data_IF_166483060766
#
_entry.id   IF_166483060766
#
_cell.length_a   1.000
_cell.length_b   1.000
_cell.length_c   1.000
_cell.angle_alpha   90.00
_cell.angle_beta   90.00
_cell.angle_gamma   90.00
#
_symmetry.space_group_name_H-M   'P 1'
#
loop_
_entity.id
_entity.type
_entity.pdbx_description
1 polymer ?
#
# COMPACT_ATOMS: atom_id res chain seq x y z
N UNK A 1 47.13 42.57 57.05
CA UNK A 1 45.91 40.87 57.46
C UNK A 1 44.47 40.67 57.00
N UNK A 2 44.02 40.62 56.29
CA UNK A 2 43.78 39.77 54.86
C UNK A 2 43.15 40.57 54.09
N UNK A 3 43.44 41.16 52.96
CA UNK A 3 42.71 41.20 51.78
C UNK A 3 42.49 39.67 51.25
N UNK A 4 41.02 39.17 51.34
CA UNK A 4 40.28 37.90 50.42
C UNK A 4 39.69 38.86 49.50
N UNK A 5 40.27 38.78 48.07
CA UNK A 5 39.05 38.90 47.39
C UNK A 5 38.82 37.41 46.54
N UNK A 6 37.50 37.20 46.75
CA UNK A 6 37.10 35.92 46.79
C UNK A 6 36.22 35.96 45.34
N UNK A 7 37.13 36.19 44.31
CA UNK A 7 36.57 36.31 42.39
C UNK A 7 35.88 34.72 42.24
N UNK A 8 34.35 34.93 42.48
CA UNK A 8 33.45 34.18 42.09
C UNK A 8 33.56 33.35 40.71
N UNK A 9 34.36 32.89 40.00
CA UNK A 9 34.10 31.82 38.81
C UNK A 9 33.10 31.96 38.71
N UNK A 10 32.30 32.34 37.97
CA UNK A 10 30.89 32.90 36.90
C UNK A 10 31.76 31.29 36.16
N UNK A 11 31.51 30.37 36.59
CA UNK A 11 31.04 29.43 34.98
C UNK A 11 30.61 29.43 33.44
N UNK A 12 31.06 29.89 32.80
CA UNK A 12 30.60 29.98 31.71
C UNK A 12 29.65 29.09 31.01
N UNK A 13 28.28 29.25 31.47
CA UNK A 13 27.46 27.54 31.10
C UNK A 13 28.09 27.62 30.02
N UNK A 14 28.71 26.53 29.40
CA UNK A 14 28.99 26.35 27.45
C UNK A 14 27.52 26.15 27.01
N UNK A 15 27.12 27.08 26.18
CA UNK A 15 26.58 27.29 24.84
C UNK A 15 26.64 26.27 24.49
N UNK A 16 26.08 24.90 24.90
CA UNK A 16 25.94 23.52 23.82
C UNK A 16 25.57 23.61 22.61
N UNK A 17 26.32 24.02 21.72
CA UNK A 17 25.63 24.38 19.86
C UNK A 17 24.81 23.35 19.62
N UNK A 18 23.57 23.46 19.64
CA UNK A 18 22.43 22.53 19.61
C UNK A 18 22.74 22.29 18.29
N UNK A 19 22.77 21.15 17.40
CA UNK A 19 23.12 20.99 16.38
C UNK A 19 21.40 20.70 15.54
N UNK A 20 21.16 21.41 14.45
CA UNK A 20 20.63 21.41 13.48
C UNK A 20 20.11 20.42 12.54
N UNK A 21 19.35 19.45 12.66
CA UNK A 21 18.55 18.10 12.05
C UNK A 21 17.51 17.99 10.95
N UNK A 22 17.39 17.80 9.83
CA UNK A 22 17.11 17.73 8.68
C UNK A 22 16.08 15.89 9.28
N UNK A 23 15.14 15.66 9.72
CA UNK A 23 14.76 14.12 8.89
C UNK A 23 13.95 14.07 7.80
N UNK A 24 14.67 13.02 7.08
CA UNK A 24 14.04 12.91 5.59
C UNK A 24 13.00 11.51 6.32
N UNK A 25 11.98 11.35 6.53
CA UNK A 25 11.15 10.25 6.39
C UNK A 25 10.47 9.52 5.50
N UNK A 26 10.57 8.55 4.72
CA UNK A 26 9.88 7.89 3.75
C UNK A 26 8.56 6.99 4.38
N UNK A 27 7.34 6.96 3.81
CA UNK A 27 5.99 6.79 4.05
C UNK A 27 4.90 5.88 2.93
N UNK A 28 5.34 4.25 3.70
CA UNK A 28 5.49 3.31 2.43
C UNK A 28 3.85 2.75 3.09
N UNK A 29 2.57 2.60 1.81
CA UNK A 29 1.40 2.49 1.76
C UNK A 29 1.37 1.32 0.62
N UNK A 30 1.15 0.01 1.41
CA UNK A 30 1.28 -1.18 0.58
C UNK A 30 -0.27 -1.19 -0.02
N UNK A 31 -0.30 -1.76 -1.47
CA UNK A 31 -1.69 -2.59 -1.73
C UNK A 31 -2.58 -3.33 -0.80
N UNK A 32 -3.54 -3.45 -1.23
CA UNK A 32 -4.75 -4.43 -0.62
C UNK A 32 -4.36 -5.84 -1.25
N UNK A 33 -4.31 -6.87 0.05
CA UNK A 33 -4.34 -7.93 0.67
C UNK A 33 -2.65 -8.02 0.12
N UNK A 34 -1.82 -7.08 0.15
CA UNK A 34 -0.03 -7.38 0.58
C UNK A 34 0.00 -6.97 1.97
N UNK A 35 1.29 -7.62 2.24
CA UNK A 35 1.33 -7.70 3.64
C UNK A 35 2.60 -7.92 3.99
N UNK A 36 3.51 -7.26 3.75
CA UNK A 36 5.08 -8.19 3.69
C UNK A 36 5.96 -8.73 4.84
N UNK A 37 5.25 -8.27 6.36
CA UNK A 37 5.00 -10.20 7.44
C UNK A 37 4.47 -11.31 6.53
N UNK A 38 3.33 -11.26 6.34
CA UNK A 38 2.66 -12.07 5.64
C UNK A 38 3.25 -12.99 4.53
N UNK A 39 3.40 -12.18 3.72
CA UNK A 39 3.77 -12.65 2.42
C UNK A 39 5.45 -13.14 2.89
N UNK A 40 6.47 -12.43 3.73
CA UNK A 40 7.51 -13.30 4.10
C UNK A 40 7.46 -14.74 4.68
N UNK A 41 6.03 -14.88 6.33
CA UNK A 41 5.67 -16.00 6.75
C UNK A 41 5.12 -17.02 5.56
N UNK A 42 4.50 -16.46 4.64
CA UNK A 42 3.94 -17.26 3.57
C UNK A 42 5.21 -18.26 3.02
N UNK A 43 6.46 -17.60 2.00
CA UNK A 43 7.45 -18.01 1.76
C UNK A 43 8.03 -18.77 2.46
N UNK A 44 8.29 -18.50 4.07
CA UNK A 44 9.34 -19.06 4.35
C UNK A 44 8.54 -20.43 5.17
N UNK A 45 7.09 -20.39 5.09
CA UNK A 45 6.63 -21.46 4.98
C UNK A 45 6.49 -22.89 4.06
N UNK A 46 6.29 -22.16 2.88
CA UNK A 46 6.68 -22.68 1.48
C UNK A 46 7.75 -23.04 1.54
N UNK A 47 8.67 -23.15 1.76
CA UNK A 47 10.18 -23.55 1.91
C UNK A 47 10.39 -24.83 2.45
N UNK A 48 9.37 -24.37 3.62
CA UNK A 48 9.96 -25.53 4.71
C UNK A 48 8.66 -26.54 4.38
N UNK A 49 7.91 -26.30 3.68
CA UNK A 49 6.73 -27.53 3.30
C UNK A 49 7.74 -27.83 1.90
N UNK A 50 8.44 -27.66 1.08
CA UNK A 50 9.19 -27.81 0.22
C UNK A 50 10.41 -29.06 0.53
N UNK A 51 10.93 -28.86 1.73
CA UNK A 51 11.88 -29.62 2.49
C UNK A 51 11.79 -30.39 3.07
N UNK A 52 10.36 -30.68 3.29
CA UNK A 52 9.78 -31.95 4.25
C UNK A 52 8.59 -32.69 3.40
N UNK A 53 9.20 -32.25 2.16
CA UNK A 53 8.48 -33.69 1.02
C UNK A 53 7.15 -32.78 0.91
N UNK A 54 6.43 -31.75 0.71
CA UNK A 54 5.17 -31.41 0.58
C UNK A 54 4.26 -31.69 1.88
N UNK A 55 5.00 -32.24 2.95
CA UNK A 55 4.29 -32.69 4.13
C UNK A 55 3.82 -31.52 5.17
N UNK A 56 2.78 -31.04 5.52
CA UNK A 56 2.44 -29.59 6.17
C UNK A 56 2.74 -29.80 7.52
N UNK A 57 3.83 -28.21 7.93
CA UNK A 57 3.82 -28.22 9.06
C UNK A 57 3.03 -27.40 10.06
N UNK A 58 3.10 -28.40 11.38
CA UNK A 58 2.11 -27.71 12.29
C UNK A 58 1.96 -26.10 12.34
N UNK A 59 3.79 -25.62 12.74
CA UNK A 59 4.36 -24.26 12.46
C UNK A 59 3.55 -23.21 11.92
N UNK A 60 3.04 -23.66 10.38
CA UNK A 60 2.42 -22.89 9.30
C UNK A 60 1.31 -22.70 9.85
N UNK A 61 0.37 -23.85 11.14
CA UNK A 61 -1.07 -23.28 11.51
C UNK A 61 -2.16 -22.69 11.05
N UNK A 62 -2.24 -23.19 8.95
CA UNK A 62 -3.35 -22.59 8.49
C UNK A 62 -3.11 -21.43 7.72
N UNK A 63 -1.79 -20.80 7.88
CA UNK A 63 -1.09 -20.23 7.29
C UNK A 63 -0.62 -20.51 5.74
N UNK A 64 -1.17 -21.61 5.58
CA UNK A 64 -0.58 -22.07 4.04
C UNK A 64 -1.67 -21.15 3.14
N UNK A 65 -1.08 -21.14 1.41
CA UNK A 65 -0.89 -20.36 0.61
C UNK A 65 -2.77 -21.11 -0.01
N UNK A 66 -3.94 -20.32 0.95
CA UNK A 66 -5.04 -20.08 0.21
C UNK A 66 -4.96 -18.98 -1.00
N UNK A 67 -5.43 -19.74 -1.72
CA UNK A 67 -5.19 -18.55 -3.11
C UNK A 67 -5.97 -17.19 -3.29
N UNK A 68 -5.37 -16.40 -3.14
CA UNK A 68 -6.10 -14.79 -2.80
C UNK A 68 -5.99 -14.06 -1.26
N UNK A 69 -4.87 -15.20 -0.88
CA UNK A 69 -4.42 -14.27 0.81
C UNK A 69 -3.34 -13.77 1.03
N UNK A 70 -2.77 -12.67 2.12
CA UNK A 70 -1.81 -11.59 2.11
C UNK A 70 -0.78 -12.93 2.08
N UNK A 71 -0.43 -13.95 2.51
CA UNK A 71 0.27 -14.49 2.46
C UNK A 71 0.68 -15.68 1.24
N UNK A 72 0.17 -15.64 0.40
CA UNK A 72 0.24 -16.22 -1.31
C UNK A 72 0.85 -15.33 -2.13
N UNK A 73 0.69 -14.18 -2.11
CA UNK A 73 0.99 -12.92 -2.50
C UNK A 73 3.07 -12.61 -2.13
N UNK A 74 3.97 -12.52 -3.22
CA UNK A 74 4.95 -12.01 -3.14
C UNK A 74 5.46 -10.61 -2.40
N UNK A 75 6.42 -10.19 -2.42
CA UNK A 75 6.43 -8.87 -2.00
C UNK A 75 6.27 -7.89 -3.30
N UNK A 76 5.20 -6.64 -2.46
CA UNK A 76 4.59 -5.73 -3.45
C UNK A 76 6.04 -4.56 -3.46
N UNK A 77 6.38 -3.85 -4.76
CA UNK A 77 7.12 -2.38 -5.15
C UNK A 77 7.29 -1.66 -3.96
N UNK A 78 5.85 -1.54 -3.08
CA UNK A 78 5.94 -0.87 -2.05
C UNK A 78 7.24 -1.70 -0.97
N UNK A 79 7.20 -3.07 -0.36
CA UNK A 79 7.46 -3.47 0.69
C UNK A 79 9.23 -3.63 -0.06
N UNK A 80 9.18 -3.73 -1.19
CA UNK A 80 11.06 -3.50 -1.79
C UNK A 80 11.75 -2.21 -1.87
N UNK A 81 10.69 -1.37 -2.21
CA UNK A 81 11.15 0.21 -1.80
C UNK A 81 11.62 0.23 -0.47
N UNK A 82 10.49 -0.15 0.62
CA UNK A 82 10.88 0.20 2.40
C UNK A 82 12.22 -0.02 2.69
N UNK A 83 12.86 -1.90 1.85
CA UNK A 83 14.14 -2.29 2.37
C UNK A 83 15.59 -1.58 1.14
N UNK A 84 14.91 -0.99 0.17
CA UNK A 84 16.00 0.17 -0.33
C UNK A 84 16.51 1.22 0.45
N UNK A 85 15.19 1.78 1.23
CA UNK A 85 15.31 2.74 1.75
C UNK A 85 16.48 3.05 3.15
N UNK A 86 17.17 4.34 2.75
CA UNK A 86 17.56 4.55 3.89
C UNK A 86 17.30 4.46 5.27
N UNK A 87 17.90 3.67 6.46
CA UNK A 87 17.80 3.79 7.67
C UNK A 87 18.83 4.27 8.81
N UNK A 88 18.93 5.40 9.22
CA UNK A 88 19.63 5.98 9.86
C UNK A 88 19.04 6.81 10.82
N UNK A 89 19.30 6.53 12.09
CA UNK A 89 18.88 6.71 13.01
C UNK A 89 19.46 8.14 13.76
N UNK A 90 21.29 7.84 13.71
CA UNK A 90 21.79 8.87 14.42
C UNK A 90 22.22 10.00 13.35
N UNK A 91 22.28 10.92 13.65
CA UNK A 91 22.11 12.24 12.70
C UNK A 91 23.71 11.97 12.51
N UNK A 92 23.67 12.15 10.75
CA UNK A 92 24.87 11.95 10.25
C UNK A 92 25.45 13.09 8.90
N UNK A 93 26.33 13.82 8.61
CA UNK A 93 26.86 14.81 8.06
C UNK A 93 26.45 14.02 6.71
N UNK A 94 25.24 14.55 6.00
CA UNK A 94 25.30 14.50 4.31
C UNK A 94 26.16 15.73 3.68
N UNK A 95 26.75 15.82 2.22
CA UNK A 95 27.20 16.69 1.52
C UNK A 95 25.50 18.06 1.81
N UNK A 96 24.65 17.75 2.30
CA UNK A 96 23.66 18.83 1.93
C UNK A 96 22.99 19.13 3.83
N UNK A 97 23.93 18.61 4.88
CA UNK A 97 24.08 18.92 6.40
C UNK A 97 23.56 17.69 6.41
N UNK A 98 23.56 18.04 8.23
CA UNK A 98 23.47 16.99 9.54
C UNK A 98 21.92 16.50 8.94
N UNK A 99 21.28 15.07 8.52
CA UNK A 99 20.63 14.40 8.57
C UNK A 99 20.58 13.35 8.89
N UNK A 100 18.94 12.84 9.13
CA UNK A 100 18.35 11.32 10.00
C UNK A 100 17.62 10.71 8.87
N UNK A 101 17.30 9.51 8.46
CA UNK A 101 16.25 8.72 7.68
C UNK A 101 15.92 7.38 8.27
N UNK A 102 14.10 7.70 7.91
CA UNK A 102 13.51 6.49 8.54
C UNK A 102 12.25 6.17 7.65
N UNK A 103 12.78 4.53 7.32
CA UNK A 103 11.36 4.16 6.66
C UNK A 103 10.36 3.98 7.22
N UNK A 104 8.80 4.06 7.04
CA UNK A 104 7.81 4.02 7.58
C UNK A 104 6.92 3.37 6.88
N UNK A 105 6.93 1.65 7.14
CA UNK A 105 5.61 1.02 6.33
C UNK A 105 4.55 0.85 7.04
N UNK A 106 3.49 0.77 6.22
CA UNK A 106 2.32 0.54 6.31
C UNK A 106 1.27 -0.77 5.45
N UNK A 107 1.01 -1.59 6.38
CA UNK A 107 0.74 -2.81 5.51
C UNK A 107 -0.88 -2.19 4.54
N UNK A 108 -1.07 -3.03 3.38
CA UNK A 108 -2.17 -2.62 3.11
C UNK A 108 -3.72 -3.01 3.43
N UNK A 109 -4.63 -1.85 2.76
CA UNK A 109 -6.00 -2.48 3.50
C UNK A 109 -6.90 -4.02 3.50
N UNK A 110 -7.28 -4.30 4.44
CA UNK A 110 -7.80 -5.76 4.35
C UNK A 110 -6.77 -6.54 5.38
N UNK A 111 -5.45 -6.47 5.02
CA UNK A 111 -4.41 -7.13 6.20
C UNK A 111 -3.95 -6.65 7.39
N UNK A 112 -3.47 -7.22 8.35
CA UNK A 112 -2.77 -7.15 10.07
C UNK A 112 -1.66 -8.13 9.90
N UNK A 113 -0.80 -7.19 10.22
CA UNK A 113 0.81 -8.30 10.65
C UNK A 113 0.74 -9.70 11.51
N UNK A 114 1.14 -10.31 10.87
CA UNK A 114 1.34 -12.28 11.87
C UNK A 114 -0.29 -11.95 12.25
N UNK A 115 -1.95 -11.48 11.63
CA UNK A 115 -2.93 -11.79 12.03
C UNK A 115 -3.56 -12.48 10.88
N UNK A 116 -4.74 -13.27 10.77
CA UNK A 116 -5.96 -13.73 10.10
C UNK A 116 -6.17 -12.06 9.40
N UNK A 117 -5.97 -12.45 7.96
CA UNK A 117 -7.03 -11.53 6.62
C UNK A 117 -8.29 -11.48 7.17
N UNK A 118 -8.46 -10.36 7.15
CA UNK A 118 -9.69 -9.77 7.17
C UNK A 118 -10.76 -9.42 5.90
N UNK A 119 -11.16 -10.82 5.43
CA UNK A 119 -11.73 -11.21 4.42
C UNK A 119 -13.46 -10.44 4.26
N UNK A 120 -13.62 -9.77 5.41
CA UNK A 120 -15.08 -9.08 5.66
C UNK A 120 -14.65 -8.39 6.99
N UNK A 121 -15.38 -7.23 7.55
CA UNK A 121 -15.49 -6.09 6.25
C UNK A 121 -14.36 -5.75 5.89
N UNK A 122 -13.06 -5.80 5.90
CA UNK A 122 -12.08 -4.99 4.95
C UNK A 122 -11.13 -4.29 4.08
N UNK A 123 -11.38 -6.08 2.96
CA UNK A 123 -11.48 -5.73 1.96
C UNK A 123 -12.56 -5.13 1.05
N UNK A 124 -13.57 -5.07 1.24
CA UNK A 124 -14.49 -4.69 0.72
C UNK A 124 -15.08 -3.34 0.92
N UNK A 125 -14.64 -2.97 2.27
CA UNK A 125 -15.56 -1.76 2.78
C UNK A 125 -13.99 -0.46 2.70
N UNK A 126 -14.05 0.41 2.17
CA UNK A 126 -13.34 0.89 2.45
C UNK A 126 -13.39 2.16 3.56
N UNK A 127 -14.47 1.44 4.45
CA UNK A 127 -14.76 1.75 5.58
C UNK A 127 -14.37 1.12 7.04
N UNK A 128 -13.81 1.08 8.07
CA UNK A 128 -13.66 0.35 8.66
C UNK A 128 -11.91 0.25 9.52
N UNK A 129 -11.70 -0.28 10.52
CA UNK A 129 -10.40 0.01 10.99
C UNK A 129 -9.13 -0.82 10.08
N UNK A 130 -9.48 -0.89 8.87
CA UNK A 130 -8.06 -1.29 7.94
C UNK A 130 -8.69 -0.53 7.13
N UNK A 131 -9.38 0.13 6.75
CA UNK A 131 -9.68 1.46 5.26
C UNK A 131 -8.69 2.47 5.21
N UNK A 132 -8.59 3.42 3.82
CA UNK A 132 -7.48 4.25 3.69
C UNK A 132 -7.41 5.08 4.83
N UNK A 133 -8.21 5.61 5.37
CA UNK A 133 -7.98 6.50 6.44
C UNK A 133 -7.44 6.22 7.31
N UNK A 134 -7.89 4.86 8.33
CA UNK A 134 -7.12 4.09 9.39
C UNK A 134 -5.70 3.68 9.08
N UNK A 135 -5.55 3.60 8.04
CA UNK A 135 -4.32 3.55 7.24
C UNK A 135 -3.13 4.40 7.55
N UNK A 136 -3.66 5.90 7.43
CA UNK A 136 -3.14 7.46 7.46
C UNK A 136 -3.11 7.95 8.81
N UNK A 137 -4.46 7.40 9.88
CA UNK A 137 -4.08 7.31 11.42
C UNK A 137 -2.61 6.67 11.77
N UNK A 138 -2.59 5.51 11.28
CA UNK A 138 -1.71 4.59 11.84
C UNK A 138 -0.13 5.50 11.26
N UNK A 139 -0.25 5.55 9.89
CA UNK A 139 1.27 6.23 9.49
C UNK A 139 1.16 7.23 10.54
N UNK A 140 0.26 8.19 10.83
CA UNK A 140 0.82 9.38 11.77
C UNK A 140 1.14 9.00 13.12
N UNK A 141 0.56 7.68 13.91
CA UNK A 141 0.76 7.40 14.90
C UNK A 141 2.77 6.69 15.02
N UNK A 142 3.15 6.03 13.76
CA UNK A 142 4.27 5.44 13.39
C UNK A 142 4.98 6.49 13.40
N UNK A 143 4.79 7.98 12.88
CA UNK A 143 5.77 9.19 12.62
C UNK A 143 6.06 9.63 14.03
N UNK A 144 4.57 9.88 14.69
CA UNK A 144 5.20 10.48 16.20
C UNK A 144 5.86 9.53 17.01
N UNK A 145 6.03 8.35 16.56
CA UNK A 145 6.65 7.26 17.76
C UNK A 145 8.27 7.44 17.08
N UNK A 146 8.56 7.33 15.51
CA UNK A 146 9.83 8.25 15.03
C UNK A 146 10.33 9.56 15.55
N UNK A 147 9.65 10.58 15.67
CA UNK A 147 10.08 11.76 15.99
C UNK A 147 9.66 12.16 17.25
N UNK A 148 9.38 10.85 18.30
CA UNK A 148 9.63 11.16 19.74
C UNK A 148 10.49 10.02 20.60
N UNK A 149 11.19 9.14 19.66
CA UNK A 149 12.55 8.33 19.62
C UNK A 149 13.59 9.20 19.08
N UNK A 150 13.73 10.52 18.40
CA UNK A 150 14.83 11.45 17.88
C UNK A 150 15.16 11.70 18.87
N UNK A 151 15.23 12.29 19.95
CA UNK A 151 16.12 12.84 20.84
C UNK A 151 16.60 11.88 22.05
N UNK A 152 16.27 10.42 22.15
CA UNK A 152 17.26 9.67 22.51
C UNK A 152 18.48 9.19 21.46
N UNK A 153 18.13 9.41 20.21
CA UNK A 153 19.10 8.72 19.31
C UNK A 153 20.18 10.07 19.11
N UNK A 154 19.76 11.30 19.14
CA UNK A 154 20.49 12.58 19.28
C UNK A 154 20.50 13.47 20.28
N UNK A 155 20.94 13.10 21.52
CA UNK A 155 20.88 14.04 22.52
C UNK A 155 20.90 15.49 22.85
N UNK A 156 21.85 15.60 21.48
CA UNK A 156 22.38 17.03 21.37
C UNK A 156 22.15 18.29 19.80
N UNK A 157 20.54 17.28 19.71
CA UNK A 157 20.27 18.00 18.17
C UNK A 157 18.80 18.33 18.60
N UNK A 158 18.37 19.26 17.39
CA UNK A 158 16.81 19.79 17.32
C UNK A 158 16.53 19.34 16.08
N UNK A 159 15.69 19.52 15.59
CA UNK A 159 14.76 18.92 14.35
C UNK A 159 14.19 20.09 13.86
N UNK A 160 15.36 20.59 12.75
CA UNK A 160 15.13 21.99 11.62
C UNK A 160 14.30 22.37 10.93
N UNK A 161 14.22 20.79 9.92
CA UNK A 161 13.09 20.23 9.01
C UNK A 161 12.83 18.86 8.69
N UNK A 162 11.60 18.78 8.46
CA UNK A 162 10.66 17.37 8.22
C UNK A 162 10.32 17.33 6.74
N UNK A 163 11.17 16.38 5.78
CA UNK A 163 11.17 15.84 4.81
C UNK A 163 10.50 14.84 4.89
N UNK A 164 9.43 14.51 4.06
CA UNK A 164 8.60 13.38 3.63
C UNK A 164 8.30 13.36 2.15
N UNK A 165 9.10 11.70 2.10
CA UNK A 165 9.07 10.76 0.83
C UNK A 165 7.59 10.17 0.87
N UNK A 166 6.61 10.13 0.27
CA UNK A 166 5.05 9.11 0.43
C UNK A 166 5.53 8.18 -0.69
N UNK A 167 5.44 7.64 -0.24
CA UNK A 167 5.01 6.37 -1.30
C UNK A 167 4.04 5.25 -1.64
N UNK A 168 2.80 5.13 -2.52
CA UNK A 168 1.88 3.72 -2.28
C UNK A 168 1.35 3.04 -3.64
N UNK A 169 1.07 1.62 -3.09
CA UNK A 169 0.48 1.34 -4.38
C UNK A 169 -1.51 0.79 -4.36
N UNK A 170 -1.92 1.19 -5.22
CA UNK A 170 -3.02 0.61 -5.35
C UNK A 170 -4.27 1.47 -4.56
N UNK A 171 -4.83 0.97 -3.26
CA UNK A 171 -5.42 1.78 -2.08
C UNK A 171 -4.60 2.37 -1.29
N UNK A 172 -3.72 1.66 -1.04
CA UNK A 172 -1.91 2.50 -0.79
C UNK A 172 -1.89 3.52 -0.95
N UNK A 173 -1.52 3.90 -2.36
CA UNK A 173 -1.66 4.97 -3.30
C UNK A 173 -2.77 6.31 -2.94
N UNK A 174 -3.91 6.03 -3.00
CA UNK A 174 -5.06 6.40 -2.37
C UNK A 174 -4.88 7.23 -0.84
N UNK A 175 -3.98 6.32 0.12
CA UNK A 175 -3.84 6.51 1.57
C UNK A 175 -2.61 7.53 1.33
N UNK A 176 -1.58 7.49 0.44
CA UNK A 176 -0.60 8.51 0.14
C UNK A 176 -1.06 9.50 0.21
N UNK A 177 -1.77 9.61 -1.38
CA UNK A 177 -2.49 10.83 -1.65
C UNK A 177 -3.54 11.64 -0.62
N UNK A 178 -4.14 11.07 0.68
CA UNK A 178 -4.88 11.14 1.67
C UNK A 178 -4.43 12.55 2.37
N UNK A 179 -2.78 11.42 3.15
CA UNK A 179 -1.73 11.40 3.74
C UNK A 179 -1.24 12.76 3.47
N UNK A 180 -0.98 12.67 2.21
CA UNK A 180 -0.43 14.32 1.78
C UNK A 180 -1.40 15.64 1.81
N UNK A 181 -2.72 15.13 1.58
CA UNK A 181 -3.92 16.33 1.96
C UNK A 181 -3.59 16.76 3.67
N UNK A 182 -3.44 15.32 4.32
CA UNK A 182 -3.81 15.58 5.76
C UNK A 182 -2.77 16.51 6.34
N UNK A 183 -1.43 16.24 5.59
CA UNK A 183 0.04 17.52 5.78
C UNK A 183 -0.76 19.08 5.17
N UNK A 184 -0.84 18.72 4.30
CA UNK A 184 -1.35 20.38 3.57
C UNK A 184 -2.41 21.71 4.49
N UNK A 185 -3.29 20.28 5.89
CA UNK A 185 -3.87 21.55 6.47
C UNK A 185 -3.28 21.97 7.49
N UNK A 186 -1.65 21.81 7.67
CA UNK A 186 -0.85 22.63 7.99
C UNK A 186 -1.66 22.17 9.87
N UNK A 187 -1.82 23.44 10.54
CA UNK A 187 -1.87 23.56 11.82
C UNK A 187 -3.16 22.63 12.37
N UNK A 188 -4.62 22.70 11.01
CA UNK A 188 -5.97 22.08 11.25
C UNK A 188 -5.61 20.30 10.43
N UNK A 189 -4.34 20.04 10.58
CA UNK A 189 -3.84 18.39 9.89
C UNK A 189 -3.34 17.71 11.29
N UNK A 190 -3.50 16.73 10.84
CA UNK A 190 -3.01 15.25 11.66
C UNK A 190 -1.52 15.69 12.53
N UNK A 191 -0.68 16.16 11.88
CA UNK A 191 0.61 16.11 12.07
C UNK A 191 0.81 17.47 13.13
N UNK A 192 0.28 18.75 13.27
CA UNK A 192 0.24 19.47 14.08
C UNK A 192 0.38 18.80 15.57
N UNK A 193 -0.78 18.19 15.95
CA UNK A 193 -0.69 17.80 17.97
C UNK A 193 0.84 17.16 17.97
N UNK A 194 1.36 16.10 17.16
CA UNK A 194 2.49 15.27 17.23
C UNK A 194 3.82 16.26 17.19
N UNK A 195 3.49 17.38 16.27
CA UNK A 195 4.65 18.26 16.00
C UNK A 195 4.74 19.48 17.42
N UNK A 196 3.53 19.64 17.95
CA UNK A 196 3.51 20.13 19.16
C UNK A 196 3.71 19.52 20.57
N UNK A 197 3.86 18.20 20.46
CA UNK A 197 4.26 17.51 21.77
C UNK A 197 5.67 17.53 22.68
N UNK A 198 5.45 17.96 23.48
CA UNK A 198 6.94 18.27 24.37
C UNK A 198 7.88 17.11 24.36
N UNK A 199 7.64 15.66 23.71
CA UNK A 199 8.59 15.06 23.63
C UNK A 199 9.66 14.75 22.26
N UNK A 200 8.91 15.91 21.05
CA UNK A 200 9.90 16.07 19.74
C UNK A 200 10.35 17.69 20.16
N UNK A 201 11.30 17.58 19.98
CA UNK A 201 12.46 18.66 20.09
C UNK A 201 12.81 19.36 19.07
N UNK A 202 11.93 20.34 18.38
CA UNK A 202 12.02 21.30 17.03
C UNK A 202 12.94 22.25 17.71
N UNK A 203 13.55 23.19 16.12
CA UNK A 203 14.22 24.16 16.32
C UNK A 203 13.61 25.48 16.62
N UNK A 204 14.08 26.26 17.24
CA UNK A 204 13.18 27.91 17.31
C UNK A 204 12.60 28.05 16.20
N UNK A 205 13.40 28.14 14.71
CA UNK A 205 13.02 28.34 13.90
C UNK A 205 11.72 27.75 12.74
N UNK A 206 11.45 26.16 13.77
CA UNK A 206 10.54 25.31 13.20
C UNK A 206 9.25 25.82 12.80
N UNK A 207 8.85 26.02 12.14
CA UNK A 207 7.34 26.31 11.39
C UNK A 207 6.31 26.23 9.78
N UNK A 208 5.59 25.63 9.52
CA UNK A 208 5.11 25.58 8.63
C UNK A 208 5.34 27.04 7.61
N UNK A 209 5.38 28.36 8.07
CA UNK A 209 5.81 29.55 7.30
C UNK A 209 7.51 29.49 6.81
N UNK A 210 8.05 28.37 7.56
CA UNK A 210 9.09 28.47 7.17
C UNK A 210 9.97 27.25 6.05
N UNK A 211 8.86 26.80 6.13
CA UNK A 211 8.35 25.39 5.12
C UNK A 211 9.49 24.55 5.64
N UNK A 212 9.00 24.52 7.07
CA UNK A 212 9.98 23.69 7.55
C UNK A 212 9.88 21.77 7.41
N UNK A 213 7.95 21.83 7.35
CA UNK A 213 7.65 20.47 6.80
C UNK A 213 7.56 20.73 5.07
N UNK A 214 8.07 19.39 4.08
CA UNK A 214 8.05 19.20 2.88
C UNK A 214 8.09 18.39 2.61
N UNK A 215 6.70 17.49 1.70
CA UNK A 215 6.74 16.89 0.70
C UNK A 215 7.43 16.87 -0.24
N UNK A 216 8.59 15.68 -0.52
CA UNK A 216 9.59 16.20 -1.01
C UNK A 216 8.91 14.85 -2.35
N UNK A 217 8.88 13.49 -2.47
CA UNK A 217 8.26 12.28 -3.47
C UNK A 217 6.90 12.46 -2.67
N UNK A 218 6.08 12.50 -4.06
CA UNK A 218 4.75 11.04 -3.47
C UNK A 218 4.87 10.52 -4.97
N UNK A 219 5.26 8.54 -4.43
CA UNK A 219 5.92 7.84 -5.44
C UNK A 219 4.37 6.89 -5.70
N UNK A 220 3.28 7.00 -6.60
CA UNK A 220 2.37 6.64 -6.59
C UNK A 220 2.42 5.21 -7.58
N UNK A 221 1.80 4.00 -7.16
CA UNK A 221 1.51 2.30 -8.23
C UNK A 221 0.27 2.49 -8.68
N UNK A 222 -0.29 2.69 -9.24
CA UNK A 222 -1.54 2.78 -9.79
C UNK A 222 -3.07 2.88 -8.90
N UNK A 223 -3.24 4.11 -8.68
CA UNK A 223 -3.94 4.29 -7.84
C UNK A 223 -5.63 3.67 -7.82
N UNK A 224 -6.09 3.38 -7.22
CA UNK A 224 -7.44 2.64 -7.38
C UNK A 224 -8.27 3.68 -5.84
N UNK A 225 -9.22 4.03 -6.27
CA UNK A 225 -9.90 4.70 -5.48
C UNK A 225 -10.73 3.27 -4.90
N UNK A 226 -11.50 3.07 -3.90
CA UNK A 226 -12.40 2.04 -3.21
C UNK A 226 -13.97 2.73 -3.40
N UNK A 227 -13.84 3.93 -3.71
CA UNK A 227 -15.13 4.94 -4.45
C UNK A 227 -15.96 4.22 -4.98
N UNK A 228 -16.23 2.69 -5.61
CA UNK A 228 -16.94 2.49 -6.67
C UNK A 228 -17.89 1.02 -6.78
N UNK A 229 -17.62 0.01 -5.38
CA UNK A 229 -18.04 -1.22 -5.71
C UNK A 229 -18.20 -2.43 -4.41
N UNK A 230 -19.35 -1.64 -3.52
CA UNK A 230 -20.89 -2.60 -3.74
C UNK A 230 -22.12 -2.26 -3.06
N UNK A 231 -21.82 -1.14 -2.39
CA UNK A 231 -23.05 0.07 -2.15
C UNK A 231 -23.97 0.62 -2.78
N UNK A 232 -23.15 1.23 -3.41
CA UNK A 232 -23.90 2.46 -4.87
C UNK A 232 -25.63 1.47 -5.36
N UNK A 233 -25.19 0.40 -5.25
CA UNK A 233 -26.77 0.25 -5.36
C UNK A 233 -27.84 0.86 -3.91
N UNK A 234 -28.09 1.81 -4.34
CA UNK A 234 -29.42 2.66 -3.82
C UNK A 234 -29.53 3.01 -2.58
N UNK A 235 -28.64 3.63 -1.49
CA UNK A 235 -29.49 4.06 -0.44
C UNK A 235 -28.33 5.40 0.33
N UNK A 236 -28.56 6.41 -0.39
CA UNK A 236 -27.85 7.87 0.01
C UNK A 236 -28.29 8.74 1.30
N UNK A 237 -28.39 8.09 2.15
CA UNK A 237 -28.74 8.69 3.46
C UNK A 237 -28.10 8.03 4.71
N UNK A 238 -26.58 8.78 5.18
CA UNK A 238 -26.01 8.56 6.29
C UNK A 238 -24.96 9.48 6.26
N UNK A 239 -24.92 10.70 7.63
CA UNK A 239 -24.02 11.63 7.43
C UNK A 239 -22.75 10.95 8.55
N UNK A 240 -21.72 10.81 7.54
CA UNK A 240 -20.65 10.63 8.31
C UNK A 240 -19.53 10.65 7.41
N UNK A 241 -19.78 11.57 6.10
CA UNK A 241 -18.82 10.99 4.95
C UNK A 241 -17.65 12.20 5.11
N UNK A 242 -16.89 11.34 5.96
CA UNK A 242 -14.81 11.92 5.73
C UNK A 242 -14.37 11.14 4.16
N UNK A 243 -14.96 11.86 2.82
CA UNK A 243 -14.48 12.00 1.92
C UNK A 243 -12.85 11.45 1.93
N UNK A 244 -12.18 10.66 1.14
CA UNK A 244 -10.98 10.45 0.94
C UNK A 244 -10.55 11.52 0.17
N UNK A 245 -9.42 12.23 0.58
CA UNK A 245 -9.03 12.86 -0.76
C UNK A 245 -7.92 13.31 -1.54
N UNK A 246 -8.21 12.76 -2.99
CA UNK A 246 -7.16 12.18 -3.82
C UNK A 246 -6.68 13.94 -4.47
N UNK A 247 -7.09 14.50 -4.36
CA UNK A 247 -6.56 16.03 -5.07
C UNK A 247 -5.21 16.33 -4.76
N UNK A 248 -4.14 15.97 -5.91
CA UNK A 248 -2.56 16.74 -5.07
C UNK A 248 -2.39 18.00 -5.61
N UNK A 249 -2.80 18.93 -4.97
CA UNK A 249 -2.45 20.39 -5.26
C UNK A 249 -1.34 20.79 -6.17
N UNK A 250 -1.28 21.49 -7.48
CA UNK A 250 0.18 22.11 -7.65
C UNK A 250 1.38 22.02 -7.01
N UNK A 251 2.45 21.73 -6.91
CA UNK A 251 3.15 22.30 -5.82
C UNK A 251 2.88 21.68 -4.37
N UNK A 252 2.40 20.97 -4.34
CA UNK A 252 2.55 20.54 -3.00
C UNK A 252 3.42 19.52 -2.85
N UNK A 253 3.92 18.91 -3.59
CA UNK A 253 5.10 18.14 -2.66
C UNK A 253 6.71 19.02 -4.40
N UNK A 254 7.26 18.28 -3.94
CA UNK A 254 8.74 18.16 -5.02
C UNK A 254 8.39 17.46 -6.30
N UNK A 255 7.96 16.55 -6.31
CA UNK A 255 7.86 15.86 -7.56
C UNK A 255 6.92 15.25 -6.97
N UNK A 256 6.13 14.67 -7.78
CA UNK A 256 4.60 13.69 -7.74
C UNK A 256 5.54 12.86 -9.46
N UNK A 257 5.12 11.08 -8.94
CA UNK A 257 5.00 10.52 -9.67
C UNK A 257 4.42 9.63 -10.03
N UNK A 258 3.51 9.04 -10.66
CA UNK A 258 2.53 8.01 -11.00
C UNK A 258 2.62 6.75 -12.46
N UNK A 259 2.99 6.02 -11.56
CA UNK A 259 3.16 4.15 -12.72
C UNK A 259 2.00 4.09 -13.14
N UNK A 260 1.29 3.64 -13.91
CA UNK A 260 0.00 3.34 -14.12
C UNK A 260 0.09 2.34 -15.24
N UNK A 261 -1.06 0.99 -15.17
CA UNK A 261 -1.20 -0.44 -15.51
C UNK A 261 -1.90 0.67 -16.72
N UNK A 262 -1.20 0.01 -18.03
CA UNK A 262 -1.90 0.30 -19.19
C UNK A 262 -2.95 -1.10 -19.56
N UNK A 263 -2.90 -2.65 -19.09
CA UNK A 263 -3.61 -3.00 -19.26
C UNK A 263 -4.52 -4.07 -18.13
N UNK A 264 -4.48 -3.02 -17.51
CA UNK A 264 -5.10 -3.05 -16.20
C UNK A 264 -7.40 -2.74 -16.78
N UNK A 265 -8.10 -3.83 -17.21
CA UNK A 265 -8.96 -4.03 -17.49
C UNK A 265 -10.38 -4.14 -16.68
N UNK A 266 -9.98 -4.61 -15.61
CA UNK A 266 -11.20 -5.01 -14.19
C UNK A 266 -12.38 -3.92 -14.04
N UNK A 267 -13.20 -3.80 -13.82
CA UNK A 267 -13.79 -2.21 -13.33
C UNK A 267 -14.08 -2.25 -12.66
N UNK A 268 -13.39 -3.35 -11.52
CA UNK A 268 -13.14 -2.27 -9.85
C UNK A 268 -12.24 -2.07 -9.54
N UNK A 269 -11.11 -1.83 -10.73
CA UNK A 269 -9.77 -1.40 -10.41
C UNK A 269 -9.72 0.07 -11.34
N UNK A 270 -10.74 1.12 -11.24
CA UNK A 270 -10.33 2.10 -12.16
C UNK A 270 -9.24 3.23 -11.34
N UNK A 271 -8.45 3.63 -12.38
CA UNK A 271 -7.69 4.56 -12.25
C UNK A 271 -7.75 5.86 -11.68
N UNK A 272 -7.37 6.45 -10.88
CA UNK A 272 -7.65 7.51 -10.55
C UNK A 272 -6.09 8.48 -10.74
N UNK A 273 -6.27 8.67 -11.76
CA UNK A 273 -4.72 9.68 -12.59
C UNK A 273 -4.55 10.91 -11.88
N UNK A 274 -3.39 11.59 -11.84
CA UNK A 274 -2.54 12.86 -11.90
C UNK A 274 -2.36 13.60 -12.49
N UNK A 275 -3.02 13.16 -13.44
CA UNK A 275 -3.32 14.17 -15.03
C UNK A 275 -4.85 15.11 -14.55
N UNK A 276 -4.43 16.33 -14.90
CA UNK A 276 -3.84 16.82 -15.88
C UNK A 276 -2.35 17.94 -14.93
N UNK A 277 -2.73 17.79 -13.18
CA UNK A 277 -1.73 18.96 -12.23
C UNK A 277 -0.86 18.33 -12.34
N UNK A 278 0.15 16.98 -12.15
CA UNK A 278 1.21 16.32 -12.32
C UNK A 278 1.50 15.74 -13.72
N UNK A 279 2.37 16.18 -14.40
CA UNK A 279 2.99 15.65 -15.79
C UNK A 279 3.68 14.20 -15.54
N UNK A 280 3.58 14.11 -14.76
CA UNK A 280 5.12 12.78 -14.43
C UNK A 280 3.54 11.31 -14.33
N UNK A 281 3.05 11.21 -14.90
CA UNK A 281 2.02 10.15 -14.95
C UNK A 281 2.68 9.32 -16.14
N UNK A 282 3.04 8.08 -15.89
CA UNK A 282 4.36 6.96 -17.10
C UNK A 282 3.30 5.67 -17.22
N UNK A 283 2.42 5.63 -18.51
CA UNK A 283 1.95 4.30 -18.58
C UNK A 283 2.81 2.96 -19.04
N UNK A 284 3.11 2.14 -18.24
CA UNK A 284 3.66 1.13 -18.67
C UNK A 284 2.91 -0.24 -18.59
N UNK A 285 3.37 -1.03 -19.53
CA UNK A 285 2.59 -2.53 -19.66
C UNK A 285 2.42 -3.08 -18.64
N UNK A 286 1.19 -4.45 -18.55
CA UNK A 286 1.33 -4.74 -17.09
C UNK A 286 -0.49 -4.62 -17.01
N UNK A 287 -0.77 -5.38 -15.97
CA UNK A 287 -2.14 -4.77 -15.54
C UNK A 287 -1.59 -4.51 -13.88
N UNK A 288 -2.49 -4.44 -12.56
CA UNK A 288 -2.42 -3.80 -11.76
C UNK A 288 -1.32 -3.93 -11.03
N UNK A 289 -0.79 -5.41 -10.54
CA UNK A 289 0.03 -6.09 -9.92
C UNK A 289 1.85 -6.41 -10.67
N UNK A 290 1.57 -6.26 -12.05
CA UNK A 290 2.83 -5.87 -12.69
C UNK A 290 3.21 -4.70 -12.19
N UNK A 291 2.55 -3.72 -12.05
CA UNK A 291 3.22 -2.33 -12.38
C UNK A 291 3.53 -2.32 -10.47
N UNK A 292 2.68 -3.00 -9.58
CA UNK A 292 2.63 -2.71 -7.92
C UNK A 292 3.44 -3.62 -7.51
N UNK A 293 3.47 -4.63 -8.05
CA UNK A 293 4.42 -6.36 -7.49
C UNK A 293 3.35 -6.70 -6.66
N UNK A 294 4.07 -7.97 -6.29
CA UNK A 294 2.62 -8.75 -5.45
C UNK A 294 2.66 -10.52 -5.88
N UNK A 295 2.71 -10.14 -7.64
CA UNK A 295 2.97 -11.62 -8.36
C UNK A 295 3.78 -12.44 -7.76
N UNK A 296 3.55 -13.56 -7.39
CA UNK A 296 5.44 -14.60 -7.71
C UNK A 296 5.81 -14.41 -8.90
N UNK A 297 7.37 -15.04 -8.64
CA UNK A 297 8.18 -14.85 -9.83
C UNK A 297 7.38 -16.06 -10.62
N UNK A 298 6.91 -16.72 -10.83
CA UNK A 298 5.94 -17.88 -11.48
C UNK A 298 4.17 -18.25 -11.10
N UNK A 299 3.40 -17.85 -12.08
CA UNK A 299 2.29 -18.18 -11.65
C UNK A 299 1.38 -18.80 -12.88
N UNK A 300 0.36 -19.80 -12.85
CA UNK A 300 -0.31 -20.09 -13.56
C UNK A 300 -1.83 -19.91 -13.76
N UNK A 301 -2.19 -18.95 -14.54
CA UNK A 301 -2.94 -18.65 -15.09
C UNK A 301 -4.54 -19.25 -15.16
N UNK A 302 -5.62 -19.89 -14.86
CA UNK A 302 -6.86 -20.63 -15.32
C UNK A 302 -7.89 -19.62 -15.12
N UNK A 303 -7.92 -19.04 -15.61
CA UNK A 303 -9.06 -17.24 -15.89
C UNK A 303 -10.42 -17.97 -16.81
N UNK A 304 -11.61 -17.79 -15.73
CA UNK A 304 -12.95 -17.18 -16.94
C UNK A 304 -12.96 -16.11 -18.10
N UNK A 305 -12.59 -16.39 -19.03
CA UNK A 305 -12.95 -15.08 -19.95
C UNK A 305 -13.92 -14.43 -19.83
N UNK A 306 -14.98 -15.36 -19.92
CA UNK A 306 -16.40 -15.20 -20.41
C UNK A 306 -17.64 -15.53 -19.34
N UNK A 307 -18.41 -14.32 -19.29
CA UNK A 307 -19.14 -15.06 -18.19
C UNK A 307 -19.86 -16.42 -17.97
N UNK A 308 -20.31 -17.37 -17.10
CA UNK A 308 -20.55 -18.72 -17.99
C UNK A 308 -22.03 -18.82 -17.78
N UNK A 309 -22.02 -19.57 -18.41
CA UNK A 309 -23.75 -19.75 -19.22
C UNK A 309 -24.05 -21.53 -19.11
N UNK A 310 -25.29 -21.33 -18.96
CA UNK A 310 -26.08 -22.70 -18.43
C UNK A 310 -27.25 -23.16 -19.43
N UNK A 311 -27.88 -24.42 -18.94
CA UNK A 311 -28.70 -24.69 -20.44
C UNK A 311 -29.46 -25.98 -19.58
N UNK A 312 -30.68 -26.63 -19.73
CA UNK A 312 -30.75 -27.66 -19.00
C UNK A 312 -31.26 -28.77 -20.01
N UNK A 313 -30.16 -29.62 -20.34
CA UNK A 313 -30.19 -31.17 -21.32
C UNK A 313 -30.87 -32.21 -19.95
N UNK A 314 -31.05 -33.06 -21.54
CA UNK A 314 -31.74 -34.56 -20.98
C UNK A 314 -29.77 -35.12 -20.46
N UNK A 315 -30.13 -35.65 -19.07
CA UNK A 315 -28.88 -36.16 -18.66
C UNK A 315 -28.13 -37.05 -19.48
N UNK A 316 -28.57 -37.61 -20.10
CA UNK A 316 -28.18 -38.84 -20.92
C UNK A 316 -27.20 -38.03 -22.70
N UNK A 317 -27.23 -36.56 -22.32
CA UNK A 317 -26.95 -35.89 -23.68
C UNK A 317 -25.55 -35.24 -23.48
N UNK A 318 -24.47 -35.62 -24.46
CA UNK A 318 -23.07 -35.16 -24.74
C UNK A 318 -23.10 -33.20 -24.22
N UNK A 319 -22.55 -32.82 -22.96
CA UNK A 319 -21.94 -31.63 -22.81
C UNK A 319 -21.84 -31.04 -24.38
N UNK A 320 -21.05 -31.12 -25.25
CA UNK A 320 -21.05 -30.78 -26.63
C UNK A 320 -22.13 -30.36 -27.20
N UNK A 321 -23.48 -30.99 -27.05
CA UNK A 321 -25.00 -30.64 -27.54
C UNK A 321 -25.38 -29.44 -26.50
N UNK A 322 -25.44 -29.33 -26.02
CA UNK A 322 -25.14 -28.05 -25.25
C UNK A 322 -25.83 -26.68 -25.97
N UNK A 323 -26.79 -26.02 -25.70
CA UNK A 323 -26.84 -24.81 -26.31
C UNK A 323 -25.70 -23.81 -25.57
N UNK A 324 -25.51 -23.97 -24.73
CA UNK A 324 -24.74 -22.68 -23.84
C UNK A 324 -23.13 -23.19 -24.54
N UNK A 325 -23.22 -24.86 -24.56
CA UNK A 325 -21.53 -25.36 -25.36
C UNK A 325 -21.39 -25.22 -26.54
N UNK A 326 -22.44 -24.61 -27.39
CA UNK A 326 -22.47 -24.45 -28.63
C UNK A 326 -22.13 -22.57 -28.60
N UNK A 327 -22.71 -22.00 -28.41
CA UNK A 327 -22.63 -20.57 -28.02
C UNK A 327 -21.33 -20.34 -27.76
N UNK A 328 -20.66 -20.67 -26.22
CA UNK A 328 -19.42 -20.43 -25.87
C UNK A 328 -18.13 -21.10 -27.05
N UNK A 329 -18.38 -22.18 -27.84
CA UNK A 329 -17.35 -22.41 -28.90
C UNK A 329 -17.81 -21.63 -29.90
N UNK A 330 -18.97 -20.73 -30.34
CA UNK A 330 -18.94 -20.03 -31.36
C UNK A 330 -18.49 -18.40 -30.80
N UNK A 331 -18.61 -18.41 -29.50
CA UNK A 331 -17.26 -17.07 -28.96
C UNK A 331 -15.92 -17.51 -29.16
N UNK A 332 -15.57 -18.58 -28.65
CA UNK A 332 -14.23 -18.97 -28.71
C UNK A 332 -13.48 -18.50 -30.48
N UNK A 333 -14.22 -19.23 -31.24
CA UNK A 333 -14.32 -19.05 -32.45
C UNK A 333 -13.89 -17.87 -33.02
N UNK A 334 -14.48 -16.56 -32.92
CA UNK A 334 -14.27 -15.27 -32.69
C UNK A 334 -13.14 -13.91 -32.36
N UNK A 335 -12.47 -15.07 -31.02
CA UNK A 335 -11.55 -14.58 -30.30
C UNK A 335 -10.35 -14.68 -30.99
N UNK A 336 -9.56 -13.63 -31.15
CA UNK A 336 -8.24 -13.82 -31.85
C UNK A 336 -7.12 -14.01 -30.57
N UNK A 337 -6.50 -15.72 -30.63
CA UNK A 337 -5.22 -15.82 -29.90
C UNK A 337 -4.35 -14.62 -29.39
N UNK A 338 -3.97 -14.20 -30.21
CA UNK A 338 -2.93 -13.28 -29.76
C UNK A 338 -3.66 -11.80 -29.37
N UNK A 339 -4.46 -11.50 -28.93
CA UNK A 339 -5.32 -10.57 -28.49
C UNK A 339 -5.00 -11.24 -26.73
N UNK A 340 -5.43 -12.60 -26.23
CA UNK A 340 -5.00 -12.64 -25.31
C UNK A 340 -4.00 -13.87 -24.59
N UNK A 341 -3.33 -14.69 -25.80
CA UNK A 341 -2.23 -15.07 -25.03
C UNK A 341 -0.77 -14.44 -26.03
N UNK A 342 0.42 -14.82 -24.93
CA UNK A 342 1.54 -14.03 -25.54
C UNK A 342 2.39 -15.21 -26.92
N UNK A 343 2.07 -14.66 -27.98
CA UNK A 343 2.61 -15.78 -28.68
C UNK A 343 3.80 -16.11 -28.84
N UNK A 344 4.74 -16.09 -27.86
CA UNK A 344 6.18 -16.52 -26.95
C UNK A 344 5.55 -17.75 -26.45
N UNK A 345 4.50 -17.96 -25.69
CA UNK A 345 3.50 -18.50 -24.68
C UNK A 345 3.20 -20.06 -25.41
N UNK A 346 4.09 -21.35 -26.16
CA UNK A 346 3.71 -22.27 -26.41
C UNK A 346 2.54 -23.30 -25.76
N UNK A 347 2.49 -23.04 -24.02
CA UNK A 347 1.65 -23.73 -23.16
C UNK A 347 0.36 -23.31 -22.85
N UNK A 348 0.30 -22.11 -23.31
CA UNK A 348 -0.75 -21.21 -23.37
C UNK A 348 -2.16 -21.66 -23.88
N UNK A 349 -3.26 -22.14 -23.85
CA UNK A 349 -4.57 -21.96 -24.52
C UNK A 349 -5.81 -21.73 -24.12
N UNK A 350 -6.46 -21.49 -25.30
CA UNK A 350 -7.70 -20.95 -24.83
C UNK A 350 -8.40 -22.03 -25.12
N UNK A 351 -9.65 -22.23 -24.15
CA UNK A 351 -10.63 -23.42 -24.35
C UNK A 351 -12.14 -23.38 -23.74
N UNK A 352 -13.10 -23.85 -24.58
CA UNK A 352 -14.52 -24.15 -23.69
C UNK A 352 -14.10 -25.55 -22.10
N UNK A 353 -14.77 -24.74 -21.34
CA UNK A 353 -14.67 -25.63 -19.88
C UNK A 353 -16.22 -25.72 -19.78
N UNK A 354 -16.35 -27.14 -19.27
CA UNK A 354 -17.76 -27.26 -19.03
C UNK A 354 -17.92 -27.73 -17.34
N UNK A 355 -19.21 -27.53 -16.73
CA UNK A 355 -18.99 -28.49 -15.28
C UNK A 355 -20.55 -28.45 -15.73
N UNK A 356 -20.93 -29.48 -14.97
CA UNK A 356 -22.03 -30.64 -14.72
C UNK A 356 -22.62 -30.34 -13.33
N UNK A 357 -23.30 -29.26 -13.04
CA UNK A 357 -24.14 -29.22 -12.19
C UNK A 357 -25.14 -30.24 -11.80
N UNK A 358 -25.32 -30.89 -10.72
CA UNK A 358 -26.24 -32.16 -10.53
C UNK A 358 -27.74 -31.03 -9.73
N UNK A 359 -28.47 -30.80 -10.60
CA UNK A 359 -29.55 -30.50 -9.84
C UNK A 359 -30.24 -31.40 -8.75
N UNK A 360 -30.01 -31.20 -7.49
CA UNK A 360 -30.82 -32.14 -6.50
C UNK A 360 -32.06 -31.59 -6.74
N UNK A 361 -33.13 -32.31 -7.30
CA UNK A 361 -34.57 -31.85 -6.81
C UNK A 361 -34.84 -31.22 -6.04
N UNK A 362 -35.55 -29.68 -6.03
CA UNK A 362 -35.94 -29.35 -4.65
C UNK A 362 -37.13 -30.53 -4.26
N UNK A 363 -36.88 -30.92 -3.35
CA UNK A 363 -37.48 -32.11 -2.40
C UNK A 363 -38.65 -30.84 -1.76
N UNK A 364 -39.94 -30.99 -2.50
CA UNK A 364 -41.34 -30.88 -1.93
C UNK A 364 -41.45 -32.05 -0.97
N UNK A 365 -41.48 -31.58 0.56
CA UNK A 365 -41.97 -31.45 1.61
C UNK A 365 -41.81 -30.89 2.10
#
# INVERSE_FOLDING_TARGET
MNDKWSAEQTAAISDVVTRRVTARIGIFFDGTGNNRVNSQIGADCQALIEMNGGQHIKECAGRYVHPGSSYSNDLSNIARLVDLYRLQRVAENDSAGLKVYYPIYVSGAGTTSGGRDSVWPGQSFGRGTTGVICKVENAFRKLETVLKAFPHDNPDCVLEALELDIFGFSRGAASARHLANEILKQRAGMLEPILQSRKVRLSEHFSWRNGSVQLKVIGLFDTVAAIGSFRDMGNTRDASNRRVNLYLPPGCAQQVLHLVARDESRRNFALNSVLPEWPKEIVLPGAHSDIGGGYPPQMEESVLLTRPQSSLVNRDSPCEAAPCWKNAQALLSTMSRDDWIDPLDRQAFLRVQTCESKCYPCRKN
#
